data_IF_175214048059
#
_entry.id   IF_175214048059
#
_cell.length_a   1.000
_cell.length_b   1.000
_cell.length_c   1.000
_cell.angle_alpha   90.00
_cell.angle_beta   90.00
_cell.angle_gamma   90.00
#
_symmetry.space_group_name_H-M   'P 1'
#
loop_
_entity.id
_entity.type
_entity.pdbx_description
1 polymer ?
#
# COMPACT_ATOMS: atom_id res chain seq x y z
N UNK A 1 61.36 -14.25 2.17
CA UNK A 1 60.28 -14.88 1.33
C UNK A 1 58.83 -15.18 2.18
N UNK A 2 57.65 -15.00 2.23
CA UNK A 2 56.68 -14.86 3.45
C UNK A 2 56.18 -15.97 3.54
N UNK A 3 55.88 -16.02 5.06
CA UNK A 3 54.11 -16.38 5.23
C UNK A 3 52.90 -15.77 5.25
N UNK A 4 52.07 -16.46 4.76
CA UNK A 4 50.41 -15.97 4.64
C UNK A 4 50.08 -16.03 5.79
N UNK A 5 48.95 -15.02 6.10
CA UNK A 5 47.20 -14.66 6.67
C UNK A 5 46.66 -15.98 7.46
N UNK A 6 46.99 -15.79 8.92
CA UNK A 6 45.90 -15.87 9.77
C UNK A 6 44.92 -15.28 10.49
N UNK A 7 43.59 -14.95 10.26
CA UNK A 7 42.80 -14.36 11.03
C UNK A 7 41.89 -14.91 12.08
N UNK A 8 41.82 -14.47 13.16
CA UNK A 8 40.79 -15.10 14.62
C UNK A 8 40.91 -13.80 15.63
N UNK A 9 39.22 -13.57 15.50
CA UNK A 9 38.93 -13.15 17.09
C UNK A 9 38.54 -11.74 17.24
N UNK A 10 37.07 -11.93 16.82
CA UNK A 10 36.12 -10.54 17.58
C UNK A 10 36.39 -9.51 18.22
N UNK A 11 36.10 -8.03 17.77
CA UNK A 11 36.14 -7.11 18.69
C UNK A 11 34.88 -6.74 18.48
N UNK A 12 34.07 -6.42 19.90
CA UNK A 12 33.45 -5.65 19.92
C UNK A 12 33.29 -4.48 20.02
N UNK A 13 32.41 -2.80 19.18
CA UNK A 13 32.35 -1.69 19.63
C UNK A 13 31.03 -0.85 19.42
N UNK A 14 30.56 -0.36 21.04
CA UNK A 14 30.12 0.80 21.13
C UNK A 14 30.12 1.64 20.52
N UNK A 15 28.61 2.15 20.50
CA UNK A 15 28.19 3.47 20.09
C UNK A 15 28.97 4.66 19.53
N UNK A 16 28.69 5.27 18.27
CA UNK A 16 29.10 6.59 18.13
C UNK A 16 27.51 7.51 17.45
N UNK A 17 26.98 8.60 17.96
CA UNK A 17 25.85 9.15 17.51
C UNK A 17 26.54 10.17 16.46
N UNK A 18 25.79 10.08 15.20
CA UNK A 18 26.18 11.65 14.31
C UNK A 18 25.35 12.63 14.58
N UNK A 19 25.37 13.62 15.29
CA UNK A 19 24.38 14.79 15.17
C UNK A 19 24.48 15.29 13.89
N UNK A 20 23.07 15.62 13.27
CA UNK A 20 23.42 16.72 12.59
C UNK A 20 22.53 18.48 13.41
N UNK A 21 23.47 19.03 14.03
CA UNK A 21 22.58 20.39 14.11
C UNK A 21 22.16 21.35 13.19
N UNK A 22 20.78 21.71 12.80
CA UNK A 22 20.12 22.41 11.99
C UNK A 22 19.53 23.99 13.22
N UNK A 23 19.84 24.51 14.01
CA UNK A 23 19.88 25.40 14.24
C UNK A 23 18.49 26.20 13.61
N UNK A 24 17.51 26.78 13.91
CA UNK A 24 16.60 27.69 13.49
C UNK A 24 16.90 28.85 14.63
N UNK A 25 17.52 29.63 14.85
CA UNK A 25 17.40 31.25 15.61
C UNK A 25 15.94 31.37 15.32
N UNK A 26 14.62 31.74 16.31
CA UNK A 26 13.79 32.98 16.19
C UNK A 26 14.33 34.04 17.22
N UNK A 27 14.70 35.39 16.58
CA UNK A 27 14.89 36.56 17.10
C UNK A 27 13.77 37.17 17.56
N UNK A 28 13.37 37.35 18.91
CA UNK A 28 12.70 38.58 19.33
C UNK A 28 13.52 39.54 19.62
N UNK A 29 12.45 41.02 19.37
CA UNK A 29 12.98 41.90 19.45
C UNK A 29 12.51 42.12 21.18
N UNK A 30 14.11 42.81 21.73
CA UNK A 30 14.00 43.53 22.87
C UNK A 30 12.64 43.85 24.06
N UNK A 31 13.78 43.11 25.22
CA UNK A 31 13.15 44.10 26.59
C UNK A 31 14.84 43.76 27.52
N UNK A 32 15.63 45.02 27.41
CA UNK A 32 16.77 44.98 28.87
C UNK A 32 15.47 44.83 30.11
N UNK A 33 16.40 44.12 30.96
CA UNK A 33 16.26 44.10 32.67
C UNK A 33 16.98 42.94 32.70
N UNK A 34 18.45 43.84 33.42
CA UNK A 34 19.68 43.45 34.39
C UNK A 34 19.16 42.19 35.20
N UNK A 35 19.96 41.92 35.12
CA UNK A 35 20.90 40.76 36.57
C UNK A 35 20.64 41.34 37.13
N UNK A 36 20.66 40.90 38.58
CA UNK A 36 21.42 40.64 39.66
C UNK A 36 21.39 39.18 40.41
N UNK A 37 22.98 38.30 40.60
CA UNK A 37 23.51 37.49 41.32
C UNK A 37 22.54 37.62 42.90
N UNK A 38 21.97 36.40 43.38
CA UNK A 38 21.60 36.26 44.99
C UNK A 38 21.42 34.49 45.17
N UNK A 39 22.04 33.88 45.47
CA UNK A 39 22.39 32.92 47.34
C UNK A 39 21.06 31.78 46.96
N UNK A 40 21.22 31.09 46.37
CA UNK A 40 20.47 29.68 47.34
C UNK A 40 20.79 29.27 48.56
N UNK A 41 19.77 29.06 49.13
CA UNK A 41 19.64 28.23 50.23
C UNK A 41 19.08 26.64 50.04
N UNK A 42 19.50 25.70 49.71
CA UNK A 42 19.41 24.86 49.86
C UNK A 42 18.08 24.07 50.69
N UNK A 43 17.04 23.50 50.10
CA UNK A 43 16.09 23.46 50.57
C UNK A 43 15.64 21.67 49.96
N UNK A 44 16.28 20.54 49.85
CA UNK A 44 16.48 19.23 49.50
C UNK A 44 14.93 18.84 49.87
N UNK A 45 13.67 18.88 48.55
CA UNK A 45 13.26 18.09 48.70
C UNK A 45 13.28 17.10 47.32
N UNK A 46 13.22 15.52 48.12
CA UNK A 46 13.19 14.46 46.90
C UNK A 46 11.85 14.62 46.34
N UNK A 47 12.86 14.95 44.76
CA UNK A 47 11.77 14.83 44.13
C UNK A 47 12.07 13.35 43.08
N UNK A 48 11.16 12.98 43.24
CA UNK A 48 10.51 11.45 42.80
C UNK A 48 9.86 11.74 41.52
N UNK A 49 10.60 10.76 40.37
CA UNK A 49 10.56 11.19 39.57
C UNK A 49 8.83 11.04 39.17
N UNK A 50 8.05 10.11 39.52
CA UNK A 50 6.88 10.76 39.53
C UNK A 50 6.11 11.66 39.33
N UNK A 51 6.62 12.86 40.10
CA UNK A 51 6.12 14.04 40.09
C UNK A 51 6.66 15.24 38.99
N UNK A 52 7.62 14.88 38.70
CA UNK A 52 8.46 15.55 36.91
C UNK A 52 7.60 15.27 36.18
N UNK A 53 7.37 13.99 35.99
CA UNK A 53 6.66 12.86 34.38
C UNK A 53 4.89 13.92 34.99
N UNK A 54 4.13 13.86 35.77
CA UNK A 54 2.69 14.55 35.74
C UNK A 54 2.58 15.45 35.69
N UNK A 55 3.82 16.68 35.97
CA UNK A 55 3.64 17.77 35.68
C UNK A 55 4.10 18.22 33.97
N UNK A 56 4.42 17.24 33.61
CA UNK A 56 5.03 17.23 31.87
C UNK A 56 3.68 16.59 30.86
N UNK A 57 3.66 15.54 31.62
CA UNK A 57 2.10 15.05 30.92
C UNK A 57 0.79 16.18 30.68
N UNK A 58 0.89 16.99 32.05
CA UNK A 58 0.23 18.15 31.72
C UNK A 58 -0.13 19.27 31.09
N UNK A 59 1.58 19.53 31.22
CA UNK A 59 2.26 20.20 30.12
C UNK A 59 1.85 19.79 28.25
N UNK A 60 2.24 18.83 28.34
CA UNK A 60 1.78 18.01 26.89
C UNK A 60 -0.21 18.02 26.66
N UNK A 61 -0.48 17.84 27.81
CA UNK A 61 -1.86 17.84 27.35
C UNK A 61 -2.53 19.16 26.98
N UNK A 62 -2.27 20.11 27.81
CA UNK A 62 -2.05 21.75 27.35
C UNK A 62 -1.76 22.46 26.09
N UNK A 63 -0.62 22.12 25.95
CA UNK A 63 -0.11 22.50 24.41
C UNK A 63 -0.59 21.36 23.60
N UNK A 64 -0.95 20.17 23.15
CA UNK A 64 -1.82 19.59 22.14
C UNK A 64 -3.59 20.12 22.49
N UNK A 65 -3.74 20.62 23.29
CA UNK A 65 -5.43 21.20 23.72
C UNK A 65 -5.08 22.76 23.25
N UNK A 66 -4.06 23.33 22.89
CA UNK A 66 -3.90 24.56 22.16
C UNK A 66 -3.26 24.75 20.91
N UNK A 67 -2.71 23.30 20.43
CA UNK A 67 -2.40 22.75 19.24
C UNK A 67 -4.42 22.44 18.50
N UNK A 68 -5.43 21.71 19.32
CA UNK A 68 -6.01 21.45 18.06
C UNK A 68 -7.01 22.95 18.57
N UNK A 69 -6.70 23.95 19.28
CA UNK A 69 -7.70 24.96 19.11
C UNK A 69 -6.75 26.28 18.13
N UNK A 70 -5.72 25.78 17.54
CA UNK A 70 -5.25 26.62 16.52
C UNK A 70 -5.83 25.79 15.16
N UNK A 71 -6.70 24.67 15.04
CA UNK A 71 -6.56 24.23 13.56
C UNK A 71 -8.37 24.87 13.31
N UNK A 72 -8.49 25.47 12.84
CA UNK A 72 -9.69 25.61 11.89
C UNK A 72 -9.40 26.64 10.85
N UNK A 73 -8.31 26.47 10.11
CA UNK A 73 -8.25 27.21 9.02
C UNK A 73 -8.00 26.16 7.77
N UNK A 74 -8.25 24.89 7.82
CA UNK A 74 -8.34 24.00 6.08
C UNK A 74 -10.09 23.58 6.11
N UNK A 75 -10.72 24.52 6.39
CA UNK A 75 -11.64 24.25 5.75
C UNK A 75 -11.41 25.01 3.69
N UNK A 76 -11.25 24.40 3.39
CA UNK A 76 -10.90 24.51 1.72
C UNK A 76 -12.07 24.99 1.08
N UNK A 77 -12.83 26.45 1.15
CA UNK A 77 -13.75 26.63 0.47
C UNK A 77 -13.52 26.78 -0.64
N UNK A 78 -14.13 25.76 -1.93
CA UNK A 78 -13.99 25.38 -2.84
C UNK A 78 -13.57 27.20 -3.90
N UNK A 79 -12.53 27.62 -4.23
CA UNK A 79 -12.23 28.65 -4.95
C UNK A 79 -12.83 28.28 -6.53
N UNK A 80 -14.23 28.97 -6.66
CA UNK A 80 -14.62 28.36 -7.89
C UNK A 80 -13.97 29.93 -8.78
N UNK A 81 -12.98 29.49 -9.47
CA UNK A 81 -12.39 30.60 -10.20
C UNK A 81 -13.86 31.10 -11.50
N UNK A 82 -13.76 32.30 -11.01
CA UNK A 82 -14.92 32.67 -11.73
C UNK A 82 -14.29 33.02 -13.23
N UNK A 83 -15.18 32.18 -14.01
CA UNK A 83 -14.59 32.03 -15.75
C UNK A 83 -14.44 33.58 -16.01
N UNK A 84 -13.83 33.96 -17.02
CA UNK A 84 -13.52 35.37 -17.86
C UNK A 84 -15.06 35.56 -18.25
N UNK A 85 -15.36 37.06 -17.77
CA UNK A 85 -16.78 38.12 -17.80
C UNK A 85 -17.18 37.74 -18.97
N UNK A 86 -18.41 36.88 -19.25
CA UNK A 86 -18.56 36.86 -20.66
C UNK A 86 -18.91 38.34 -21.82
N UNK A 87 -18.05 38.32 -22.93
CA UNK A 87 -18.32 39.21 -23.83
C UNK A 87 -19.59 40.47 -23.82
N UNK A 88 -19.89 41.96 -23.66
CA UNK A 88 -20.50 42.89 -23.57
C UNK A 88 -21.84 42.44 -24.69
N UNK A 89 -22.59 41.92 -24.70
CA UNK A 89 -23.87 42.14 -25.50
C UNK A 89 -23.83 42.83 -26.45
N UNK A 90 -23.94 43.04 -27.94
CA UNK A 90 -23.29 43.78 -29.06
C UNK A 90 -24.68 45.14 -28.64
N UNK A 91 -24.53 45.94 -29.20
CA UNK A 91 -25.39 47.09 -28.55
C UNK A 91 -26.40 46.97 -29.52
N UNK A 92 -27.85 47.38 -29.18
CA UNK A 92 -28.75 46.88 -29.70
C UNK A 92 -28.82 47.76 -31.17
N UNK A 93 -29.69 47.30 -32.35
CA UNK A 93 -29.53 48.15 -33.38
C UNK A 93 -30.38 49.64 -33.13
N UNK A 94 -30.09 50.30 -33.76
CA UNK A 94 -30.79 51.98 -33.94
C UNK A 94 -32.49 51.81 -33.89
N UNK A 95 -33.06 52.26 -33.37
CA UNK A 95 -34.30 52.11 -34.01
C UNK A 95 -35.03 53.27 -34.93
N UNK A 96 -35.92 52.37 -35.46
CA UNK A 96 -36.30 53.08 -36.69
C UNK A 96 -37.00 54.48 -36.53
N UNK A 97 -36.48 55.64 -37.37
CA UNK A 97 -37.31 56.91 -37.07
C UNK A 97 -38.47 56.93 -37.22
N UNK A 98 -39.53 57.49 -36.17
CA UNK A 98 -40.74 57.27 -35.31
C UNK A 98 -41.46 58.28 -36.41
N UNK A 99 -42.79 58.60 -36.75
CA UNK A 99 -43.51 59.48 -37.34
C UNK A 99 -43.49 60.42 -35.90
N UNK A 100 -44.10 61.77 -36.71
CA UNK A 100 -43.37 63.32 -35.55
C UNK A 100 -44.57 62.79 -34.64
N UNK A 101 -44.25 63.04 -33.61
CA UNK A 101 -45.04 62.86 -32.08
C UNK A 101 -45.51 62.03 -31.11
N UNK A 102 -44.37 61.24 -31.21
CA UNK A 102 -44.09 59.56 -30.25
C UNK A 102 -42.47 59.52 -30.19
N UNK A 103 -42.20 59.77 -28.81
CA UNK A 103 -40.89 58.89 -28.89
C UNK A 103 -40.73 57.35 -29.26
N UNK A 104 -39.88 57.11 -30.22
CA UNK A 104 -39.38 55.65 -30.32
C UNK A 104 -39.22 54.90 -29.03
N UNK A 105 -39.64 53.16 -29.50
CA UNK A 105 -39.75 52.30 -28.42
C UNK A 105 -37.73 52.02 -28.15
N UNK A 106 -37.87 52.01 -26.90
CA UNK A 106 -36.36 51.55 -26.64
C UNK A 106 -35.54 49.89 -27.04
N UNK A 107 -34.95 49.79 -27.67
CA UNK A 107 -34.34 48.45 -28.43
C UNK A 107 -34.54 47.58 -27.13
N UNK A 108 -34.46 46.54 -27.77
CA UNK A 108 -34.66 45.20 -26.77
C UNK A 108 -33.14 44.61 -26.07
N UNK A 109 -33.35 43.88 -24.72
CA UNK A 109 -31.89 44.02 -24.47
C UNK A 109 -31.52 42.88 -24.62
N UNK A 110 -29.81 42.47 -25.37
CA UNK A 110 -29.52 41.28 -25.57
C UNK A 110 -30.11 40.09 -25.02
N UNK A 111 -29.90 38.63 -24.98
CA UNK A 111 -29.79 37.51 -24.18
C UNK A 111 -28.85 37.52 -23.61
N UNK A 112 -29.34 36.95 -22.25
CA UNK A 112 -28.08 36.78 -21.26
C UNK A 112 -27.25 35.71 -21.46
N UNK A 113 -25.68 36.09 -21.66
CA UNK A 113 -24.58 34.70 -21.91
C UNK A 113 -25.12 33.38 -21.30
N UNK A 114 -24.69 32.77 -21.71
CA UNK A 114 -24.82 31.34 -20.89
C UNK A 114 -24.01 31.46 -19.75
N UNK A 115 -24.11 30.19 -18.24
CA UNK A 115 -23.58 30.22 -17.26
C UNK A 115 -22.19 29.30 -17.61
N UNK A 116 -21.02 29.82 -17.53
CA UNK A 116 -20.06 29.06 -17.55
C UNK A 116 -20.25 27.66 -16.59
N UNK A 117 -19.60 26.58 -17.44
CA UNK A 117 -19.87 25.28 -16.41
C UNK A 117 -18.82 25.30 -15.48
N UNK A 118 -18.97 24.71 -14.12
CA UNK A 118 -18.14 24.92 -13.22
C UNK A 118 -16.89 22.90 -13.38
N UNK A 119 -16.11 23.60 -14.02
CA UNK A 119 -14.96 21.80 -14.14
C UNK A 119 -14.96 21.36 -12.63
N UNK A 120 -15.75 20.53 -12.35
CA UNK A 120 -15.65 19.43 -11.57
C UNK A 120 -14.31 18.45 -11.31
N UNK A 121 -13.31 19.21 -10.97
CA UNK A 121 -12.07 17.78 -10.76
C UNK A 121 -12.51 16.66 -10.31
N UNK A 122 -12.78 15.82 -10.71
CA UNK A 122 -13.03 14.51 -9.94
C UNK A 122 -11.59 14.13 -8.85
N UNK A 123 -11.31 14.19 -8.36
CA UNK A 123 -10.22 13.88 -7.66
C UNK A 123 -10.44 12.11 -7.50
N UNK A 124 -10.01 11.69 -8.88
CA UNK A 124 -9.99 10.26 -8.75
C UNK A 124 -9.05 9.45 -7.34
N UNK A 125 -10.68 8.66 -6.43
CA UNK A 125 -9.84 8.74 -5.25
C UNK A 125 -8.74 8.00 -5.45
N UNK A 126 -7.49 8.13 -4.99
CA UNK A 126 -6.29 8.04 -4.64
C UNK A 126 -6.46 6.29 -4.51
N UNK A 127 -5.63 5.43 -5.07
CA UNK A 127 -5.14 4.17 -5.16
C UNK A 127 -4.94 4.11 -4.02
N UNK A 128 -5.61 3.20 -2.93
CA UNK A 128 -4.68 3.13 -1.73
C UNK A 128 -4.19 1.98 -1.88
N UNK A 129 -3.14 1.05 -1.92
CA UNK A 129 -2.21 -0.13 -1.79
C UNK A 129 -3.33 -0.87 -0.80
N UNK A 130 -3.85 -1.91 -0.61
CA UNK A 130 -4.39 -3.35 -0.67
C UNK A 130 -3.61 -4.70 -0.77
N UNK A 131 -2.85 -4.72 -0.03
CA UNK A 131 -2.52 -6.13 0.76
C UNK A 131 -1.93 -7.19 1.90
N UNK A 132 -1.72 -7.98 1.40
CA UNK A 132 -1.86 -8.99 2.87
C UNK A 132 -1.07 -10.06 2.52
N UNK A 133 0.00 -10.55 3.28
CA UNK A 133 1.15 -11.58 3.47
C UNK A 133 0.66 -12.56 4.52
N UNK A 134 0.05 -13.70 4.48
CA UNK A 134 -0.26 -15.18 4.83
C UNK A 134 1.41 -15.66 4.74
N UNK A 135 1.79 -16.44 5.85
CA UNK A 135 2.83 -16.65 6.12
C UNK A 135 3.26 -17.76 7.32
N UNK A 136 3.97 -19.27 6.51
CA UNK A 136 3.90 -20.08 7.65
C UNK A 136 5.19 -20.99 7.60
N UNK A 137 5.94 -20.88 9.02
CA UNK A 137 7.07 -21.40 9.64
C UNK A 137 7.99 -22.84 8.55
N UNK A 138 6.75 -23.65 8.50
CA UNK A 138 6.81 -24.88 7.41
C UNK A 138 5.48 -25.31 6.97
N UNK A 139 5.37 -25.76 5.39
CA UNK A 139 3.98 -26.44 5.04
C UNK A 139 4.17 -28.05 4.87
N UNK A 140 5.16 -28.42 5.54
CA UNK A 140 5.31 -29.98 5.03
C UNK A 140 4.56 -30.76 5.75
N UNK A 141 3.31 -30.88 5.53
CA UNK A 141 2.13 -32.06 5.56
C UNK A 141 1.76 -33.44 4.98
N UNK A 142 3.12 -33.00 3.85
CA UNK A 142 3.06 -34.29 3.14
C UNK A 142 1.54 -34.60 1.81
N UNK A 143 1.03 -33.05 1.81
CA UNK A 143 0.08 -33.33 1.06
C UNK A 143 0.40 -33.83 -0.21
N UNK A 144 -0.12 -34.63 -0.74
CA UNK A 144 0.05 -35.07 -2.34
C UNK A 144 -0.97 -34.30 -3.15
N UNK A 145 -1.92 -34.29 -2.92
CA UNK A 145 -3.24 -33.90 -3.75
C UNK A 145 -3.76 -33.04 -2.35
N UNK A 146 -4.73 -31.66 -2.86
CA UNK A 146 -5.35 -31.33 -2.33
C UNK A 146 -5.28 -30.04 -2.06
N UNK A 147 -6.16 -29.34 -0.68
CA UNK A 147 -5.56 -27.96 -0.36
C UNK A 147 -4.33 -27.69 0.58
N UNK A 148 -3.58 -27.01 0.47
CA UNK A 148 -1.98 -26.76 0.86
C UNK A 148 -2.20 -25.83 2.16
N UNK A 149 -2.82 -24.66 2.14
CA UNK A 149 -2.85 -23.56 2.73
C UNK A 149 -3.97 -22.27 2.58
N UNK A 150 -3.90 -21.60 3.13
CA UNK A 150 -5.55 -20.99 2.85
C UNK A 150 -4.98 -19.19 3.31
N UNK A 151 -5.77 -18.45 2.98
CA UNK A 151 -5.56 -16.91 3.42
C UNK A 151 -6.58 -16.11 2.72
N UNK A 152 -7.57 -15.95 4.07
CA UNK A 152 -8.62 -14.61 3.46
C UNK A 152 -8.08 -13.47 3.60
N UNK A 153 -8.71 -13.03 2.28
CA UNK A 153 -8.34 -10.97 2.20
C UNK A 153 -9.72 -10.46 2.00
N UNK A 154 -9.81 -9.79 2.46
CA UNK A 154 -10.94 -8.54 2.04
C UNK A 154 -10.48 -7.71 0.76
N UNK A 155 -10.88 -7.94 -0.39
CA UNK A 155 -11.05 -6.89 -1.34
C UNK A 155 -12.01 -5.88 -1.14
N UNK A 156 -11.22 -4.60 -1.70
CA UNK A 156 -11.82 -3.28 -1.39
C UNK A 156 -13.13 -2.54 -2.93
N UNK A 157 -12.15 -3.50 -3.98
CA UNK A 157 -12.94 -2.87 -5.03
C UNK A 157 -13.73 -4.05 -5.96
N UNK A 158 -14.83 -4.04 -6.30
CA UNK A 158 -14.98 -4.96 -7.31
C UNK A 158 -14.46 -4.94 -8.81
N UNK A 159 -13.96 -3.61 -9.01
CA UNK A 159 -13.00 -3.51 -10.37
C UNK A 159 -12.06 -3.14 -10.42
N UNK A 160 -11.07 -4.01 -10.03
CA UNK A 160 -9.62 -4.40 -9.63
C UNK A 160 -9.42 -6.00 -9.44
N UNK A 161 -8.37 -6.20 -9.96
CA UNK A 161 -7.53 -7.33 -10.27
C UNK A 161 -6.68 -7.79 -8.77
N UNK A 162 -7.11 -9.14 -8.14
CA UNK A 162 -5.97 -9.61 -7.21
C UNK A 162 -4.73 -10.79 -7.86
N UNK A 163 -3.38 -9.80 -7.68
CA UNK A 163 -2.35 -10.49 -7.87
C UNK A 163 -1.86 -11.37 -6.98
N UNK A 164 -1.44 -12.85 -7.04
CA UNK A 164 -1.21 -13.53 -6.23
C UNK A 164 -0.13 -14.31 -6.86
N UNK A 165 0.63 -13.90 -5.13
CA UNK A 165 2.12 -15.07 -5.16
C UNK A 165 2.28 -16.48 -3.97
N UNK A 166 2.41 -17.61 -4.82
CA UNK A 166 2.74 -18.31 -3.67
C UNK A 166 4.30 -18.43 -3.53
N UNK A 167 5.38 -18.21 -2.57
CA UNK A 167 6.42 -18.54 -2.20
C UNK A 167 7.24 -19.70 -1.48
N UNK A 168 7.48 -20.90 -1.62
CA UNK A 168 8.05 -21.83 -0.83
C UNK A 168 8.41 -22.67 -1.43
N UNK A 169 8.70 -23.89 -0.99
CA UNK A 169 9.76 -25.28 -1.12
C UNK A 169 8.88 -25.96 -1.81
N UNK A 170 9.17 -26.12 -2.99
CA UNK A 170 8.10 -27.68 -4.30
C UNK A 170 9.48 -28.48 -4.71
N UNK A 171 8.51 -29.51 -4.40
CA UNK A 171 9.34 -31.04 -4.87
C UNK A 171 8.46 -32.11 -5.83
N UNK A 172 8.70 -32.43 -6.64
CA UNK A 172 7.85 -33.52 -7.56
C UNK A 172 9.32 -34.80 -7.17
N UNK A 173 8.66 -36.07 -6.88
CA UNK A 173 9.54 -36.99 -7.29
C UNK A 173 8.18 -38.27 -7.28
N UNK A 174 9.34 -38.85 -8.69
CA UNK A 174 8.38 -40.27 -9.09
C UNK A 174 10.07 -41.03 -9.76
N UNK A 175 9.36 -42.42 -10.08
CA UNK A 175 10.17 -43.34 -11.05
C UNK A 175 10.21 -43.12 -12.25
N UNK A 176 9.29 -43.01 -12.54
CA UNK A 176 8.65 -42.96 -14.30
C UNK A 176 8.49 -41.37 -14.50
N UNK A 177 8.59 -40.69 -15.79
CA UNK A 177 8.04 -39.99 -16.34
C UNK A 177 6.54 -39.09 -15.46
N UNK A 178 6.18 -38.12 -14.74
CA UNK A 178 5.77 -37.83 -13.61
C UNK A 178 5.36 -36.22 -13.78
N UNK A 179 3.91 -36.11 -13.16
CA UNK A 179 3.68 -34.62 -13.49
C UNK A 179 2.50 -33.73 -12.03
N UNK A 180 3.10 -32.92 -11.85
CA UNK A 180 2.14 -32.21 -10.53
C UNK A 180 1.72 -30.72 -10.88
N UNK A 181 0.47 -30.26 -10.47
CA UNK A 181 0.33 -29.06 -10.57
C UNK A 181 -0.02 -28.10 -9.14
N UNK A 182 0.50 -27.07 -9.44
CA UNK A 182 0.08 -26.37 -8.02
C UNK A 182 -0.44 -25.04 -8.47
N UNK A 183 -1.81 -25.04 -7.68
CA UNK A 183 -2.85 -24.29 -8.53
C UNK A 183 -3.80 -23.02 -7.58
N UNK A 184 -3.79 -21.89 -7.72
CA UNK A 184 -4.60 -21.12 -6.67
C UNK A 184 -6.00 -21.02 -6.69
N UNK A 185 -6.92 -21.23 -5.99
CA UNK A 185 -8.40 -21.11 -6.11
C UNK A 185 -9.06 -19.75 -5.47
N UNK A 186 -10.05 -19.17 -5.91
CA UNK A 186 -10.70 -18.14 -4.73
C UNK A 186 -11.88 -18.37 -4.63
N UNK A 187 -12.34 -18.83 -3.25
CA UNK A 187 -13.39 -18.95 -3.18
C UNK A 187 -14.14 -20.42 -3.35
N UNK A 188 -12.66 -21.24 -3.27
CA UNK A 188 -13.26 -22.72 -3.76
C UNK A 188 -12.89 -22.92 -5.13
N UNK A 189 -13.27 -21.91 -6.31
CA UNK A 189 -12.74 -21.60 -7.93
C UNK A 189 -11.81 -21.22 -8.00
N UNK A 190 -11.24 -21.89 -9.30
CA UNK A 190 -10.14 -21.55 -9.86
C UNK A 190 -10.78 -20.31 -10.73
N UNK A 191 -9.19 -19.44 -10.93
CA UNK A 191 -9.36 -18.56 -11.56
C UNK A 191 -9.98 -18.46 -13.02
N UNK A 192 -11.31 -17.60 -13.12
CA UNK A 192 -11.84 -17.16 -14.25
C UNK A 192 -10.38 -16.91 -15.88
N UNK A 193 -10.22 -15.82 -15.13
CA UNK A 193 -10.21 -14.51 -16.29
C UNK A 193 -8.68 -13.70 -15.51
N UNK A 194 -7.35 -13.51 -16.62
CA UNK A 194 -7.95 -14.18 -17.77
C UNK A 194 -7.23 -16.00 -17.97
N UNK A 195 -6.97 -16.50 -16.99
CA UNK A 195 -6.80 -18.27 -17.23
C UNK A 195 -6.41 -18.21 -15.67
N UNK A 196 -6.39 -19.77 -15.28
CA UNK A 196 -6.20 -20.21 -14.31
C UNK A 196 -4.68 -19.77 -14.35
N UNK A 197 -4.61 -19.78 -12.59
CA UNK A 197 -2.77 -19.35 -11.94
C UNK A 197 -2.73 -20.82 -11.36
N UNK A 198 -1.42 -21.29 -12.00
CA UNK A 198 -1.05 -22.29 -11.80
C UNK A 198 0.48 -22.28 -12.60
N UNK A 199 1.54 -23.56 -11.46
CA UNK A 199 2.87 -24.07 -12.28
C UNK A 199 3.06 -25.16 -12.15
N UNK A 200 3.08 -26.18 -13.54
CA UNK A 200 2.93 -27.29 -13.75
C UNK A 200 4.55 -27.70 -13.26
N UNK A 201 5.23 -28.99 -12.48
CA UNK A 201 6.53 -29.63 -12.83
C UNK A 201 6.21 -31.10 -12.99
N UNK A 202 7.14 -31.16 -14.32
CA UNK A 202 6.90 -32.22 -14.54
C UNK A 202 8.59 -32.58 -14.35
N UNK A 203 8.46 -34.09 -14.19
CA UNK A 203 9.97 -34.68 -13.93
C UNK A 203 10.01 -35.84 -14.77
N UNK A 204 10.68 -36.12 -15.43
CA UNK A 204 11.07 -37.29 -16.18
C UNK A 204 12.97 -37.72 -15.77
N UNK A 205 13.02 -39.23 -15.12
CA UNK A 205 14.26 -39.18 -14.69
C UNK A 205 15.21 -40.16 -15.46
N UNK A 206 14.45 -40.44 -17.14
CA UNK A 206 15.50 -40.65 -18.32
C UNK A 206 15.60 -42.28 -17.52
N UNK A 207 16.75 -42.60 -17.85
CA UNK A 207 17.34 -44.39 -17.90
C UNK A 207 16.82 -44.50 -16.62
N UNK A 208 16.20 -46.31 -16.55
CA UNK A 208 15.71 -46.73 -15.34
C UNK A 208 17.47 -47.39 -14.62
N UNK A 209 18.28 -47.14 -15.27
CA UNK A 209 19.43 -47.77 -15.06
C UNK A 209 20.25 -47.32 -13.72
N UNK A 210 19.77 -45.99 -13.57
CA UNK A 210 20.55 -45.11 -12.32
C UNK A 210 19.71 -45.17 -11.39
N UNK A 211 18.68 -45.67 -10.56
CA UNK A 211 17.40 -46.04 -9.27
C UNK A 211 17.39 -44.57 -9.06
N UNK A 212 18.16 -43.50 -9.81
CA UNK A 212 18.52 -42.02 -9.06
C UNK A 212 16.80 -41.55 -9.24
N UNK A 213 16.26 -41.49 -7.92
CA UNK A 213 15.37 -40.49 -7.70
C UNK A 213 15.19 -39.17 -7.47
N UNK A 214 15.58 -38.26 -8.32
CA UNK A 214 15.22 -36.47 -8.13
C UNK A 214 14.64 -36.25 -6.89
N UNK A 215 15.38 -35.31 -5.97
CA UNK A 215 14.43 -35.53 -4.55
C UNK A 215 15.15 -33.65 -4.23
N UNK A 216 15.14 -32.86 -5.49
CA UNK A 216 15.27 -31.79 -4.86
C UNK A 216 13.98 -30.87 -4.28
N UNK A 217 14.10 -30.46 -3.15
CA UNK A 217 13.52 -29.41 -2.74
C UNK A 217 13.67 -27.83 -2.96
N UNK A 218 13.21 -27.26 -4.03
CA UNK A 218 13.39 -26.16 -4.39
C UNK A 218 12.22 -24.81 -3.93
N UNK A 219 12.82 -23.71 -3.50
CA UNK A 219 12.04 -22.99 -3.65
C UNK A 219 11.06 -22.27 -5.20
N UNK A 220 10.15 -22.35 -4.87
CA UNK A 220 9.44 -21.81 -6.33
C UNK A 220 8.29 -20.91 -6.30
N UNK A 221 8.11 -20.06 -7.26
CA UNK A 221 7.24 -19.57 -6.83
C UNK A 221 5.82 -20.18 -7.59
N UNK A 222 4.25 -19.51 -7.42
CA UNK A 222 3.10 -19.76 -8.08
C UNK A 222 2.68 -18.29 -8.16
N UNK A 223 2.23 -17.63 -9.28
CA UNK A 223 1.68 -16.28 -9.30
C UNK A 223 1.42 -16.09 -10.76
N UNK A 224 0.10 -15.34 -10.43
CA UNK A 224 -0.91 -14.77 -11.67
C UNK A 224 -2.30 -13.58 -11.16
N UNK A 225 -2.33 -13.02 -11.72
CA UNK A 225 -3.33 -12.30 -11.97
C UNK A 225 -4.95 -12.56 -11.89
N UNK A 226 -6.02 -12.40 -11.23
CA UNK A 226 -7.11 -12.70 -11.33
C UNK A 226 -8.34 -11.74 -11.23
N UNK A 227 -8.67 -11.91 -12.19
CA UNK A 227 -9.83 -10.88 -12.63
C UNK A 227 -11.18 -11.07 -12.05
N UNK A 228 -12.50 -10.75 -12.08
CA UNK A 228 -13.66 -10.78 -12.40
C UNK A 228 -14.24 -11.08 -10.98
N UNK A 229 -13.20 -11.47 -9.17
CA UNK A 229 -13.46 -11.16 -8.28
C UNK A 229 -14.49 -10.60 -7.75
N UNK A 230 -15.67 -10.10 -7.24
CA UNK A 230 -15.93 -8.66 -6.32
C UNK A 230 -15.34 -8.59 -5.05
N UNK A 231 -15.76 -7.45 -4.78
CA UNK A 231 -15.27 -6.81 -3.35
C UNK A 231 -16.05 -8.05 -2.31
N UNK A 232 -15.29 -7.70 -1.10
CA UNK A 232 -15.85 -8.39 0.59
C UNK A 232 -14.66 -9.49 0.38
N UNK A 233 -14.92 -10.55 1.46
CA UNK A 233 -13.90 -11.41 1.69
C UNK A 233 -14.05 -12.25 0.56
N UNK A 234 -12.83 -13.23 0.25
CA UNK A 234 -12.49 -13.48 -0.86
C UNK A 234 -11.33 -14.86 -0.21
N UNK A 235 -11.39 -16.37 0.05
CA UNK A 235 -10.86 -17.41 0.48
C UNK A 235 -9.52 -17.48 -0.81
N UNK A 236 -8.46 -17.00 -0.58
CA UNK A 236 -7.10 -17.42 -1.58
C UNK A 236 -6.91 -18.58 -1.08
N UNK A 237 -7.08 -19.72 -1.56
CA UNK A 237 -6.11 -20.54 -1.64
C UNK A 237 -5.01 -21.68 -2.24
N UNK A 238 -4.31 -22.34 -1.91
CA UNK A 238 -3.07 -23.05 -2.64
C UNK A 238 -2.78 -24.09 -2.46
N UNK A 239 -3.53 -25.21 -3.74
CA UNK A 239 -3.62 -26.79 -4.06
C UNK A 239 -2.73 -26.87 -4.51
N UNK A 240 -2.17 -28.50 -4.56
CA UNK A 240 -1.48 -29.38 -5.38
C UNK A 240 -2.58 -30.48 -5.78
N UNK A 241 -2.56 -30.67 -7.52
CA UNK A 241 -3.56 -31.90 -8.44
C UNK A 241 -2.70 -32.17 -9.46
N UNK A 242 -3.16 -32.94 -10.25
CA UNK A 242 -2.86 -33.91 -10.83
C UNK A 242 -2.71 -32.95 -12.27
N UNK A 243 -2.25 -33.44 -13.27
CA UNK A 243 -1.59 -33.51 -14.67
C UNK A 243 -2.75 -33.96 -15.79
N UNK A 244 -3.04 -33.22 -16.68
CA UNK A 244 -3.96 -33.79 -17.29
C UNK A 244 -3.34 -35.40 -18.19
N UNK A 245 -1.92 -35.14 -18.37
CA UNK A 245 -1.35 -36.23 -19.31
C UNK A 245 0.14 -36.86 -19.31
N UNK A 246 -0.09 -36.95 -17.84
CA UNK A 246 0.53 -37.74 -17.05
C UNK A 246 0.52 -38.23 -15.38
N UNK A 247 0.89 -39.87 -14.67
CA UNK A 247 0.96 -39.71 -13.83
C UNK A 247 1.02 -38.76 -12.85
N UNK A 248 0.83 -39.18 -11.40
CA UNK A 248 1.43 -38.32 -10.05
C UNK A 248 2.29 -38.46 -9.87
N UNK A 249 3.34 -37.72 -9.02
CA UNK A 249 4.27 -38.25 -8.18
C UNK A 249 4.19 -37.73 -7.29
N UNK A 250 5.16 -38.20 -5.95
CA UNK A 250 5.05 -37.98 -4.76
C UNK A 250 5.62 -36.54 -4.73
N UNK A 251 4.67 -35.60 -4.06
CA UNK A 251 4.78 -34.05 -4.47
C UNK A 251 5.00 -33.59 -3.02
N UNK A 252 5.91 -32.15 -2.76
CA UNK A 252 5.79 -32.34 -1.38
C UNK A 252 5.84 -30.45 -1.70
N UNK A 253 5.46 -29.73 -0.58
CA UNK A 253 4.89 -28.32 -0.13
C UNK A 253 5.84 -27.78 0.81
N UNK A 254 6.50 -26.96 1.63
CA UNK A 254 6.88 -26.19 2.14
C UNK A 254 8.19 -27.06 3.43
N UNK A 255 8.46 -28.04 2.52
CA UNK A 255 9.77 -28.57 3.24
C UNK A 255 10.97 -27.85 4.03
N UNK A 256 10.86 -27.98 5.28
CA UNK A 256 11.93 -27.54 5.92
C UNK A 256 12.12 -25.73 6.49
N UNK A 257 11.00 -25.03 5.20
CA UNK A 257 11.26 -23.79 4.95
C UNK A 257 9.72 -22.88 4.91
N UNK A 258 10.51 -21.72 4.98
CA UNK A 258 9.22 -21.12 5.18
C UNK A 258 8.20 -20.66 3.43
N UNK A 259 6.68 -20.66 3.79
CA UNK A 259 6.25 -20.38 3.09
C UNK A 259 5.11 -19.14 2.69
N UNK A 260 4.72 -18.80 1.72
CA UNK A 260 4.22 -17.38 1.83
C UNK A 260 3.72 -17.09 0.62
N UNK A 261 1.93 -16.65 0.77
CA UNK A 261 1.37 -16.12 -0.27
C UNK A 261 1.14 -14.77 0.36
N UNK A 262 1.22 -14.33 -0.63
CA UNK A 262 1.35 -12.78 -1.72
C UNK A 262 0.14 -12.37 -1.97
N UNK A 263 -0.58 -11.09 -1.55
CA UNK A 263 -1.55 -11.12 -2.39
C UNK A 263 -1.99 -9.51 -2.33
N UNK A 264 -2.13 -8.83 -3.40
CA UNK A 264 -2.20 -7.54 -3.81
C UNK A 264 -3.46 -7.00 -4.64
N UNK A 265 -4.07 -6.36 -4.21
CA UNK A 265 -5.36 -5.43 -4.97
C UNK A 265 -4.31 -4.55 -6.07
N UNK A 266 -4.68 -4.43 -7.52
CA UNK A 266 -4.43 -4.17 -8.50
C UNK A 266 -5.64 -2.86 -9.15
N UNK A 267 -5.42 -1.95 -9.44
CA UNK A 267 -6.49 -1.12 -10.49
C UNK A 267 -6.25 -2.26 -11.78
N UNK A 268 -7.73 -1.76 -12.64
CA UNK A 268 -7.47 -2.32 -14.23
C UNK A 268 -7.12 -1.17 -14.57
#
# INVERSE_FOLDING_TARGET
MAPSAGVQGAFGQRSQTLGLDLGWSCEELGVELSDPSGSLPTLGIFYDSITAGFLLYFCCLRFACLLSKLCPLFQYNGVCLQGPSGVPGRDGSPGTNGIPGTPGIPGRDGPKGEKGECMRESIEESWTPNFKQCSWSALNYGIDLGKIAECTFTKMRSNSALRVLFSGSLRLKCRSACCQRWYFTFNGAECAGPLPIEAIIYLDQGSPELNSTINIHRTSSVEGLCEGINAGLVDIAIWVGTCSDYPRGDASTGWNSVSRIIIEELPK
#
